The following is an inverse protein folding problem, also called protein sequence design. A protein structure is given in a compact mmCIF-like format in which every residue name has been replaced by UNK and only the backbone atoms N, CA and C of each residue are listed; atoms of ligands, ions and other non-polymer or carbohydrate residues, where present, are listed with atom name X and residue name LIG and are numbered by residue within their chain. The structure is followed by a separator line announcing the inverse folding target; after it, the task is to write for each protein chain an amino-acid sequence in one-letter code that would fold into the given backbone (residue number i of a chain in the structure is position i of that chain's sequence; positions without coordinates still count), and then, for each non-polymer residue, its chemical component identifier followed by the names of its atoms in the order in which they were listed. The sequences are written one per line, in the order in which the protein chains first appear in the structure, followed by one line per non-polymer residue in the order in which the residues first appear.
data_IF_459759545193
#
_entry.id   IF_459759545193
#
_cell.length_a   1.000
_cell.length_b   1.000
_cell.length_c   1.000
_cell.angle_alpha   90.00
_cell.angle_beta   90.00
_cell.angle_gamma   90.00
#
_symmetry.space_group_name_H-M   'P 1'
#
loop_
_entity.id
_entity.type
_entity.pdbx_description
1 polymer ?
#
# COMPACT_ATOMS: atom_id res chain seq x y z
N UNK A 1 -2.81 -11.55 -2.42
CA UNK A 1 -3.44 -10.70 -1.43
C UNK A 1 -4.16 -11.25 -0.46
N UNK A 2 -5.10 -12.55 -0.70
CA UNK A 2 -6.17 -13.11 0.96
C UNK A 2 -5.03 -13.76 1.77
N UNK A 3 -4.00 -14.56 1.07
CA UNK A 3 -3.36 -15.38 2.51
C UNK A 3 -2.39 -14.08 3.15
N UNK A 4 -2.18 -12.90 2.66
CA UNK A 4 -1.45 -11.64 3.40
C UNK A 4 -1.97 -11.43 4.21
N UNK A 5 -3.46 -11.15 4.36
CA UNK A 5 -4.45 -10.81 5.21
C UNK A 5 -4.81 -12.01 6.27
N UNK A 6 -4.43 -12.99 5.86
CA UNK A 6 -4.76 -14.48 6.81
C UNK A 6 -3.21 -14.03 7.88
N UNK A 7 -1.93 -14.15 7.32
CA UNK A 7 -1.41 -13.98 7.91
C UNK A 7 -0.86 -12.99 9.51
N UNK A 8 -1.47 -11.74 8.53
CA UNK A 8 -1.80 -10.28 9.41
C UNK A 8 -2.94 -10.59 10.34
N UNK A 9 -3.25 -10.67 10.10
CA UNK A 9 -5.04 -11.47 10.80
C UNK A 9 -4.34 -11.96 11.97
N UNK A 10 -3.47 -13.12 12.19
CA UNK A 10 -2.37 -13.66 13.04
C UNK A 10 -1.60 -12.90 13.97
N UNK A 11 -0.66 -12.03 13.46
CA UNK A 11 0.40 -11.54 13.66
C UNK A 11 -0.14 -9.56 14.30
N UNK A 12 -0.91 -9.25 14.06
CA UNK A 12 -1.62 -8.05 14.14
C UNK A 12 -3.00 -7.45 14.28
N UNK A 13 -3.53 -8.89 14.91
CA UNK A 13 -5.24 -9.17 15.01
C UNK A 13 -6.12 -7.58 14.58
N UNK A 14 -5.59 -6.85 15.61
CA UNK A 14 -6.11 -5.26 15.88
C UNK A 14 -6.26 -4.22 14.87
N UNK A 15 -5.00 -4.85 14.10
CA UNK A 15 -5.01 -4.06 12.53
C UNK A 15 -6.06 -4.18 11.69
N UNK A 16 -6.98 -2.64 11.36
CA UNK A 16 -7.50 -2.18 9.62
C UNK A 16 -6.92 -2.38 8.84
N UNK A 17 -6.99 -2.91 7.93
CA UNK A 17 -6.47 -3.01 6.32
C UNK A 17 -7.70 -2.76 5.00
N UNK A 18 -7.08 -1.65 4.26
CA UNK A 18 -8.14 -1.14 2.97
C UNK A 18 -7.43 -1.21 1.61
N UNK A 19 -8.00 -1.82 0.70
CA UNK A 19 -7.59 -2.17 -0.52
C UNK A 19 -8.12 -0.94 -1.19
N UNK A 20 -8.42 -0.61 -2.27
CA UNK A 20 -8.33 0.69 -3.44
C UNK A 20 -8.76 -0.29 -4.59
N UNK A 21 -8.07 1.09 -5.39
CA UNK A 21 -8.19 0.78 -6.75
C UNK A 21 -7.34 -0.25 -7.40
N UNK A 22 -7.61 -1.08 -8.36
CA UNK A 22 -6.84 -2.09 -8.80
C UNK A 22 -7.30 -2.35 -10.54
N UNK A 23 -8.41 -2.14 -10.87
CA UNK A 23 -8.27 -2.13 -12.42
C UNK A 23 -9.73 -2.06 -12.57
N UNK A 24 -9.83 -2.24 -14.66
CA UNK A 24 -10.81 -2.98 -14.82
C UNK A 24 -10.98 -4.61 -15.02
N UNK A 25 -12.64 -4.71 -15.29
CA UNK A 25 -12.77 -6.58 -15.35
C UNK A 25 -12.00 -6.77 -16.03
N UNK A 26 -12.00 -6.33 -17.56
CA UNK A 26 -11.49 -6.71 -19.00
C UNK A 26 -10.05 -5.77 -18.86
N UNK A 27 -9.28 -5.22 -17.92
CA UNK A 27 -8.27 -4.26 -18.05
C UNK A 27 -8.16 -3.30 -18.80
N UNK A 28 -7.15 -3.07 -18.87
CA UNK A 28 -7.16 -1.51 -20.49
C UNK A 28 -6.70 -0.01 -19.95
N UNK A 29 -6.85 0.56 -20.47
CA UNK A 29 -6.71 2.09 -20.42
C UNK A 29 -7.37 2.83 -18.83
N UNK A 30 -6.72 3.27 -17.42
CA UNK A 30 -7.40 3.13 -16.77
C UNK A 30 -7.12 4.84 -16.23
N UNK A 31 -7.83 6.03 -17.07
CA UNK A 31 -6.57 7.30 -16.93
C UNK A 31 -7.26 7.71 -15.50
N UNK A 32 -6.58 8.02 -14.06
CA UNK A 32 -5.60 8.88 -14.95
C UNK A 32 -4.28 8.40 -14.81
N UNK A 33 -4.64 6.57 -14.16
CA UNK A 33 -3.74 5.94 -13.67
C UNK A 33 -2.73 5.43 -14.76
N UNK A 34 -1.73 4.73 -14.86
CA UNK A 34 -0.41 4.49 -16.14
C UNK A 34 -0.54 2.93 -15.83
N UNK A 35 -1.03 2.31 -14.17
CA UNK A 35 -0.47 1.30 -14.16
C UNK A 35 -1.98 -0.35 -14.26
N UNK A 36 -2.75 0.45 -13.66
CA UNK A 36 -3.81 -0.43 -13.70
C UNK A 36 -4.23 -0.89 -14.38
N UNK A 37 -3.73 -1.45 -15.78
CA UNK A 37 -4.04 -1.65 -16.91
C UNK A 37 -4.32 -3.43 -17.08
N UNK A 38 -3.39 -4.04 -16.37
CA UNK A 38 -3.47 -5.45 -16.62
C UNK A 38 -3.82 -6.73 -15.28
N UNK A 39 -4.12 -5.87 -14.33
CA UNK A 39 -4.79 -6.53 -13.20
C UNK A 39 -3.17 -6.63 -12.22
N UNK A 40 -2.17 -5.83 -12.55
CA UNK A 40 -0.97 -5.98 -11.25
C UNK A 40 -0.82 -5.13 -10.88
N UNK A 41 -1.56 -3.98 -10.43
CA UNK A 41 -1.34 -3.18 -9.75
C UNK A 41 -2.50 -3.21 -8.80
N UNK A 42 -2.15 -2.48 -7.42
CA UNK A 42 -3.05 -2.39 -6.62
C UNK A 42 -2.90 -1.30 -5.75
N UNK A 43 -3.80 -0.23 -4.88
CA UNK A 43 -3.78 0.68 -4.17
C UNK A 43 -4.32 0.01 -2.84
N UNK A 44 -3.34 0.50 -1.97
CA UNK A 44 -3.61 0.60 -0.83
C UNK A 44 -3.72 1.27 0.11
N UNK A 45 -4.79 2.23 1.12
CA UNK A 45 -5.18 2.77 1.56
C UNK A 45 -4.40 2.81 3.11
N UNK A 46 -3.53 4.25 2.80
CA UNK A 46 -2.39 3.82 4.56
C UNK A 46 -3.22 3.32 5.53
N UNK A 47 -2.70 2.33 6.42
CA UNK A 47 -3.62 2.40 7.45
C UNK A 47 -3.13 3.51 8.75
N UNK A 48 -3.83 3.84 9.85
CA UNK A 48 -3.40 4.60 10.51
C UNK A 48 -4.44 4.32 11.53
N UNK A 49 -3.75 4.76 12.55
CA UNK A 49 -4.39 4.91 13.89
C UNK A 49 -4.80 6.28 14.61
N UNK A 50 -6.18 6.16 15.36
CA UNK A 50 -6.57 7.56 15.75
C UNK A 50 -5.77 8.28 17.03
N UNK A 51 -6.39 9.55 17.38
CA UNK A 51 -5.63 9.99 18.92
C UNK A 51 -5.96 8.81 20.46
N UNK A 52 -6.24 7.73 19.96
CA UNK A 52 -6.37 6.73 20.78
C UNK A 52 -5.14 5.35 20.66
N UNK A 53 -4.54 5.77 19.68
CA UNK A 53 -4.08 4.93 19.52
C UNK A 53 -4.66 3.38 18.61
N UNK A 54 -5.88 3.54 18.36
CA UNK A 54 -6.78 2.46 17.62
C UNK A 54 -6.52 2.44 16.43
N UNK A 55 -6.25 1.56 15.91
CA UNK A 55 -6.15 1.26 14.30
C UNK A 55 -7.63 1.07 13.61
N UNK A 56 -8.01 2.47 12.89
CA UNK A 56 -9.15 2.64 12.17
C UNK A 56 -8.75 2.48 10.76
N UNK A 57 -9.81 2.90 10.09
CA UNK A 57 -10.18 2.97 8.24
C UNK A 57 -10.00 4.40 7.99
N UNK A 58 -8.44 4.35 6.95
CA UNK A 58 -8.58 6.16 6.58
C UNK A 58 -10.19 6.13 6.05
N UNK A 59 -10.37 7.59 5.97
CA UNK A 59 -11.91 8.13 5.82
C UNK A 59 -11.65 7.68 4.25
N UNK A 60 -13.06 6.99 3.48
CA UNK A 60 -13.24 7.10 2.46
C UNK A 60 -14.83 8.13 2.07
N UNK A 61 -15.01 8.60 1.16
CA UNK A 61 -16.13 9.44 1.20
C UNK A 61 -16.31 10.10 -0.02
N UNK A 62 -16.96 10.58 -0.75
CA UNK A 62 -17.34 10.83 -2.01
C UNK A 62 -17.15 12.35 -1.95
N UNK A 63 -16.78 13.21 -0.87
CA UNK A 63 -16.84 14.24 -0.53
C UNK A 63 -14.84 14.00 -0.47
N UNK A 64 -13.90 13.62 0.00
CA UNK A 64 -12.34 13.08 -0.10
C UNK A 64 -11.92 12.62 -1.33
N UNK A 65 -13.07 12.08 -2.56
CA UNK A 65 -12.48 11.06 -3.44
C UNK A 65 -11.93 10.23 -3.05
N UNK A 66 -13.18 9.20 -2.37
CA UNK A 66 -12.62 8.05 -1.29
C UNK A 66 -11.20 7.84 -0.98
N UNK A 67 -10.93 8.97 -0.19
CA UNK A 67 -9.50 9.08 0.17
C UNK A 67 -8.67 9.68 -0.59
N UNK A 68 -8.39 9.64 -1.74
CA UNK A 68 -7.41 10.36 -2.78
C UNK A 68 -7.10 11.73 -2.67
N UNK A 69 -8.16 12.75 -1.58
CA UNK A 69 -8.26 13.95 -1.45
C UNK A 69 -7.52 14.01 -0.43
N UNK A 70 -6.96 13.18 0.84
CA UNK A 70 -6.63 13.28 1.89
C UNK A 70 -5.36 13.66 1.42
N UNK A 71 -4.36 14.97 2.33
CA UNK A 71 -3.18 14.90 2.45
C UNK A 71 -2.43 15.23 4.22
N UNK A 72 -1.36 14.01 4.42
CA UNK A 72 -0.75 14.41 5.74
C UNK A 72 0.14 15.53 5.32
N UNK A 73 0.09 15.60 6.69
CA UNK A 73 1.11 16.93 7.16
C UNK A 73 3.00 16.14 7.61
N UNK A 74 3.99 16.63 7.33
CA UNK A 74 5.28 16.48 7.80
C UNK A 74 5.38 15.38 9.06
N UNK A 75 4.59 15.35 9.79
CA UNK A 75 4.49 14.38 11.10
C UNK A 75 3.45 13.21 10.77
N UNK A 76 3.08 13.08 9.32
CA UNK A 76 2.37 12.11 8.77
C UNK A 76 0.74 12.11 9.80
N UNK A 77 0.30 13.28 10.11
CA UNK A 77 -0.70 13.39 10.69
C UNK A 77 -2.18 14.07 9.72
N UNK A 78 -3.20 14.09 10.34
CA UNK A 78 -4.33 14.52 9.21
C UNK A 78 -5.48 14.00 10.28
N UNK A 79 -6.22 15.14 10.54
CA UNK A 79 -7.39 15.66 11.29
C UNK A 79 -7.64 14.48 12.13
N UNK A 80 -6.61 14.56 13.59
CA UNK A 80 -6.20 13.74 14.94
C UNK A 80 -5.96 12.50 14.35
N UNK A 81 -5.49 11.67 12.85
CA UNK A 81 -5.05 10.41 12.70
C UNK A 81 -3.71 10.84 12.30
N UNK A 82 -3.12 9.60 12.61
CA UNK A 82 -1.50 9.15 12.37
C UNK A 82 -1.52 7.78 11.49
N UNK A 83 -0.54 7.99 10.80
CA UNK A 83 0.33 6.91 9.73
C UNK A 83 0.77 5.54 10.46
N UNK A 84 0.19 4.83 10.34
CA UNK A 84 0.62 3.35 11.11
C UNK A 84 1.48 3.19 10.18
N UNK A 85 2.52 3.26 10.31
CA UNK A 85 4.09 3.07 9.71
C UNK A 85 4.39 0.95 9.74
N UNK A 86 3.97 0.99 10.98
CA UNK A 86 4.24 -0.62 11.43
C UNK A 86 3.25 -1.41 10.45
N UNK A 87 1.93 -1.36 10.59
CA UNK A 87 0.92 -1.95 10.01
C UNK A 87 1.01 -2.11 8.25
N UNK A 88 1.44 -0.91 7.91
CA UNK A 88 1.82 -0.55 6.63
C UNK A 88 3.35 -1.18 6.32
N UNK A 89 4.22 -1.21 6.93
CA UNK A 89 5.34 -2.43 6.26
C UNK A 89 4.72 -3.87 6.63
N UNK A 90 4.37 -3.91 7.97
CA UNK A 90 3.66 -6.05 7.83
C UNK A 90 3.06 -6.01 7.00
N UNK A 91 2.21 -5.07 5.98
CA UNK A 91 1.55 -5.57 5.11
C UNK A 91 2.06 -5.87 3.72
N UNK A 92 3.03 -4.71 3.70
CA UNK A 92 4.23 -4.87 2.39
C UNK A 92 4.65 -6.00 2.44
N UNK A 93 5.20 -6.58 3.43
CA UNK A 93 6.15 -7.75 3.92
C UNK A 93 5.19 -9.31 3.58
N UNK A 94 3.71 -8.99 4.13
CA UNK A 94 3.08 -9.81 4.17
C UNK A 94 2.61 -10.57 2.65
N UNK A 95 2.63 -8.91 1.85
CA UNK A 95 2.12 -9.19 0.20
C UNK A 95 3.51 -10.11 -0.30
N UNK A 96 4.66 -9.38 -0.24
CA UNK A 96 6.12 -9.76 -0.89
C UNK A 96 6.20 -11.43 -0.17
N UNK A 97 6.43 -11.73 0.70
CA UNK A 97 6.52 -12.97 1.37
C UNK A 97 5.65 -14.15 0.84
N UNK A 98 4.47 -13.68 0.40
CA UNK A 98 3.59 -14.08 -0.41
C UNK A 98 3.23 -14.81 -1.45
N UNK A 99 3.95 -13.72 -2.64
CA UNK A 99 4.49 -13.54 -4.07
C UNK A 99 5.21 -14.35 -3.94
N UNK A 100 6.34 -14.16 -3.69
CA UNK A 100 7.75 -15.49 -2.85
C UNK A 100 7.40 -16.67 -3.07
N UNK A 101 6.30 -16.87 -2.02
CA UNK A 101 5.70 -18.20 -1.64
C UNK A 101 5.39 -19.19 -2.75
N UNK A 102 4.83 -18.01 -3.98
CA UNK A 102 4.19 -18.58 -5.01
C UNK A 102 4.96 -18.41 -6.02
N UNK A 103 6.19 -18.05 -5.88
CA UNK A 103 7.44 -18.05 -7.10
C UNK A 103 7.59 -16.64 -7.90
N UNK A 104 6.52 -15.89 -7.22
CA UNK A 104 6.38 -14.60 -7.93
C UNK A 104 7.40 -13.58 -7.16
N UNK A 105 6.82 -12.14 -7.27
CA UNK A 105 7.62 -10.91 -6.92
C UNK A 105 6.55 -9.74 -7.01
N UNK A 106 7.17 -8.65 -5.82
CA UNK A 106 6.57 -7.34 -5.96
C UNK A 106 7.71 -6.46 -7.22
N UNK A 107 7.62 -6.16 -8.09
CA UNK A 107 8.14 -5.28 -9.21
C UNK A 107 8.71 -3.45 -8.32
N UNK A 108 7.98 -3.49 -7.09
CA UNK A 108 8.18 -1.92 -6.94
C UNK A 108 6.94 -1.48 -5.84
N UNK A 109 7.25 -0.85 -5.27
CA UNK A 109 6.48 -0.08 -3.98
C UNK A 109 6.38 1.22 -4.22
N UNK A 110 5.07 2.24 -4.78
CA UNK A 110 5.24 3.50 -4.83
C UNK A 110 4.25 4.26 -3.21
N UNK A 111 5.06 5.15 -2.84
CA UNK A 111 4.73 5.68 -1.43
C UNK A 111 5.68 6.91 -1.36
N UNK A 112 4.74 8.11 -1.04
CA UNK A 112 5.66 9.39 -0.40
C UNK A 112 6.95 9.26 -0.67
N UNK A 113 7.92 9.82 -1.11
CA UNK A 113 9.20 9.73 -1.01
C UNK A 113 9.80 10.66 0.55
N UNK A 114 9.31 11.31 0.79
CA UNK A 114 9.34 12.05 2.32
C UNK A 114 9.08 11.14 3.23
N UNK A 115 7.98 10.44 3.12
CA UNK A 115 7.73 9.32 4.24
C UNK A 115 8.33 8.01 4.32
N UNK A 116 8.57 7.79 3.25
CA UNK A 116 9.45 6.48 3.33
C UNK A 116 10.44 6.00 4.27
N UNK A 117 11.36 7.18 4.25
CA UNK A 117 12.17 7.03 5.52
C UNK A 117 11.36 6.40 7.27
N UNK A 118 10.56 6.61 7.18
CA UNK A 118 9.25 6.22 8.44
C UNK A 118 9.01 4.86 8.34
N UNK A 119 9.22 4.28 7.39
CA UNK A 119 8.53 2.73 7.27
C UNK A 119 10.15 2.06 7.38
N UNK A 120 11.36 2.50 7.34
CA UNK A 120 12.59 2.01 7.88
C UNK A 120 12.88 2.43 9.12
N UNK A 121 12.00 2.41 9.93
CA UNK A 121 12.18 2.41 11.60
C UNK A 121 11.08 1.77 11.90
N UNK A 122 10.66 0.98 11.57
CA UNK A 122 9.49 -0.19 11.93
C UNK A 122 10.39 -1.21 12.25
N UNK A 123 10.12 -2.33 12.61
CA UNK A 123 10.83 -3.58 12.92
C UNK A 123 11.04 -4.53 11.69
N UNK A 124 10.42 -3.83 10.68
CA UNK A 124 10.34 -4.72 9.14
C UNK A 124 11.34 -3.72 8.36
N UNK A 125 11.98 -3.38 8.87
CA UNK A 125 13.04 -2.33 8.12
C UNK A 125 14.31 -3.07 7.50
N UNK A 126 14.77 -4.14 8.30
CA UNK A 126 15.69 -4.49 7.18
C UNK A 126 14.88 -5.82 6.34
N UNK A 127 14.54 -6.48 6.53
CA UNK A 127 13.18 -6.98 5.38
C UNK A 127 13.26 -6.29 4.34
N UNK A 128 12.48 -4.95 4.34
CA UNK A 128 11.76 -3.75 3.42
C UNK A 128 13.34 -3.57 2.82
N UNK A 129 14.40 -3.42 3.40
CA UNK A 129 15.41 -2.91 2.80
C UNK A 129 16.68 -3.59 1.58
N UNK A 130 16.09 -5.21 1.96
CA UNK A 130 16.81 -6.19 1.10
C UNK A 130 15.88 -6.99 0.19
N UNK A 131 14.01 -6.54 0.09
CA UNK A 131 13.54 -7.27 -0.43
C UNK A 131 12.63 -6.54 -1.33
N UNK A 132 12.62 -5.24 -0.88
CA UNK A 132 11.53 -4.31 -0.83
C UNK A 132 12.04 -2.86 -2.03
N UNK A 133 11.39 -2.46 -3.47
CA UNK A 133 12.09 -1.29 -4.54
C UNK A 133 11.28 -0.84 -4.03
N UNK A 134 11.44 0.58 -3.53
CA UNK A 134 10.31 1.62 -3.25
C UNK A 134 10.94 2.74 -4.34
N UNK A 135 9.85 3.38 -4.86
CA UNK A 135 9.72 4.50 -6.33
C UNK A 135 10.56 5.99 -5.16
N UNK A 136 11.52 6.36 -5.85
CA UNK A 136 11.90 7.55 -5.47
C UNK A 136 12.24 8.50 -5.88
N UNK A 137 11.11 8.45 -7.38
CA UNK A 137 10.97 9.78 -7.62
C UNK A 137 9.74 10.47 -7.33
N UNK A 138 9.85 11.56 -7.01
CA UNK A 138 8.28 12.50 -6.25
C UNK A 138 7.45 12.41 -7.69
N UNK A 139 6.02 12.16 -7.62
CA UNK A 139 4.67 11.93 -8.30
C UNK A 139 4.80 13.64 -8.54
N UNK A 140 4.07 13.91 -9.29
CA UNK A 140 3.53 15.48 -9.33
C UNK A 140 2.27 15.86 -8.46
N UNK A 141 1.87 14.83 -7.85
CA UNK A 141 0.48 14.04 -6.90
C UNK A 141 1.01 13.93 -5.64
N UNK A 142 0.58 14.22 -4.48
CA UNK A 142 1.33 13.06 -3.39
C UNK A 142 0.25 12.03 -3.14
N UNK A 143 1.61 11.45 -2.63
CA UNK A 143 0.57 10.09 -2.90
C UNK A 143 0.96 9.09 -1.04
N UNK A 144 0.54 10.47 -0.19
CA UNK A 144 0.60 9.80 1.31
C UNK A 144 -0.53 9.76 2.04
N UNK A 145 -1.35 9.11 1.56
CA UNK A 145 -2.52 8.63 1.74
C UNK A 145 -3.14 7.20 1.49
N UNK A 146 -2.59 6.56 -0.06
CA UNK A 146 -2.20 5.37 -0.13
C UNK A 146 -0.87 5.28 -0.82
N UNK A 147 -0.61 3.99 -0.81
CA UNK A 147 0.59 2.82 -1.64
C UNK A 147 0.45 2.68 -2.21
N UNK A 148 1.08 2.20 -3.85
CA UNK A 148 0.69 1.33 -4.65
C UNK A 148 1.60 0.21 -4.70
N UNK A 149 0.95 -0.90 -5.08
CA UNK A 149 2.25 -2.26 -5.69
C UNK A 149 2.09 -2.67 -6.81
N UNK A 150 3.34 -2.66 -7.39
CA UNK A 150 2.80 -3.65 -8.61
C UNK A 150 3.65 -5.28 -8.48
N UNK A 151 2.68 -6.02 -9.30
CA UNK A 151 3.25 -7.65 -8.42
C UNK A 151 3.96 -7.75 -9.78
N UNK A 152 5.17 -8.49 -9.45
CA UNK A 152 5.81 -8.74 -10.68
C UNK A 152 4.95 -10.46 -11.08
N UNK A 153 4.50 -10.59 -11.63
CA UNK A 153 3.63 -11.59 -12.46
C UNK A 153 3.98 -11.91 -14.07
N UNK A 154 4.08 -13.01 -14.42
CA UNK A 154 4.53 -13.26 -16.01
C UNK A 154 3.12 -13.81 -16.43
N UNK A 155 2.74 -13.03 -17.54
CA UNK A 155 1.26 -13.38 -18.50
C UNK A 155 1.53 -14.60 -18.95
N UNK A 156 0.43 -15.98 -18.83
CA UNK A 156 0.48 -16.75 -19.59
C UNK A 156 0.05 -16.34 -20.75
N UNK A 157 1.24 -16.82 -21.86
CA UNK A 157 0.85 -16.55 -23.01
C UNK A 157 -0.28 -17.02 -23.11
N UNK A 158 -1.80 -16.42 -24.11
CA UNK A 158 -2.97 -17.33 -24.02
C UNK A 158 -2.71 -18.17 -25.31
N UNK A 159 -2.54 -19.72 -25.29
CA UNK A 159 -3.01 -20.13 -26.43
C UNK A 159 -4.38 -20.50 -27.18
#
# INVERSE_FOLDING_TARGET
MVSAYKDLEKEQPEKVYKYAETGFKEGGRFEPHKTHMNGLSVDFMVPVVDSEGQSVHLPTNPLNRFGYDIEFDSNSTYDGLRIDYEAMAAHIVALHRQATSRGYGLWRVIFDPELQPNLYKTKYAEYLRGNIQFSTRRSWVRHDEHYHVDFDLPCEQMR
#
